data_IF_907503294059
#
_entry.id   IF_907503294059
#
_cell.length_a   1.000
_cell.length_b   1.000
_cell.length_c   1.000
_cell.angle_alpha   90.00
_cell.angle_beta   90.00
_cell.angle_gamma   90.00
#
_symmetry.space_group_name_H-M   'P 1'
#
loop_
_entity.id
_entity.type
_entity.pdbx_description
1 polymer ?
#
# COMPACT_ATOMS: atom_id res chain seq x y z
N UNK A 1 10.57 9.19 -24.61
CA UNK A 1 9.08 9.35 -23.21
C UNK A 1 9.08 8.28 -22.92
N UNK A 2 9.71 7.83 -21.58
CA UNK A 2 8.78 6.18 -21.49
C UNK A 2 7.40 6.65 -20.73
N UNK A 3 6.43 6.28 -21.58
CA UNK A 3 5.26 6.39 -20.57
C UNK A 3 5.46 5.03 -19.42
N UNK A 4 6.01 5.46 -18.39
CA UNK A 4 5.68 4.73 -17.20
C UNK A 4 3.92 5.14 -16.93
N UNK A 5 3.50 3.73 -16.75
CA UNK A 5 2.25 3.89 -16.60
C UNK A 5 2.34 3.56 -14.76
N UNK A 6 1.90 4.70 -14.30
CA UNK A 6 1.75 5.06 -13.17
C UNK A 6 1.25 3.62 -12.42
N UNK A 7 2.40 3.01 -11.80
CA UNK A 7 2.19 1.91 -11.43
C UNK A 7 0.95 1.41 -10.72
N UNK A 8 0.16 0.71 -11.56
CA UNK A 8 -1.76 0.63 -11.11
C UNK A 8 -1.35 -1.04 -10.01
N UNK A 9 -2.15 -0.34 -8.64
CA UNK A 9 -2.31 -1.33 -7.38
C UNK A 9 -2.90 -2.64 -8.35
N UNK A 10 -1.97 -3.67 -8.09
CA UNK A 10 -2.99 -5.35 -8.74
C UNK A 10 -3.83 -5.11 -7.63
N UNK A 11 -5.18 -6.20 -7.84
CA UNK A 11 -6.01 -6.14 -6.64
C UNK A 11 -5.76 -6.78 -5.60
N UNK A 12 -4.35 -7.47 -5.31
CA UNK A 12 -4.08 -8.10 -4.50
C UNK A 12 -3.20 -7.32 -3.38
N UNK A 13 -2.56 -6.17 -4.26
CA UNK A 13 -2.04 -5.11 -3.50
C UNK A 13 -2.81 -3.92 -3.43
N UNK A 14 -3.69 -3.74 -3.57
CA UNK A 14 -4.88 -2.87 -3.33
C UNK A 14 -5.24 -3.50 -1.73
N UNK A 15 -5.67 -4.74 -2.10
CA UNK A 15 -6.18 -5.48 -1.03
C UNK A 15 -5.24 -5.44 0.11
N UNK A 16 -4.06 -5.32 -0.03
CA UNK A 16 -2.95 -5.51 1.04
C UNK A 16 -2.87 -4.19 1.54
N UNK A 17 -2.88 -3.28 0.35
CA UNK A 17 -3.20 -1.80 1.28
C UNK A 17 -4.21 -1.39 1.87
N UNK A 18 -5.63 -1.63 1.94
CA UNK A 18 -6.53 -1.62 2.82
C UNK A 18 -6.69 -2.60 3.92
N UNK A 19 -5.76 -3.92 3.90
CA UNK A 19 -4.95 -4.21 5.28
C UNK A 19 -4.43 -3.84 5.76
N UNK A 20 -2.88 -2.69 5.28
CA UNK A 20 -2.48 -1.97 6.29
C UNK A 20 -3.26 -0.73 6.70
N UNK A 21 -4.19 -0.12 5.68
CA UNK A 21 -5.60 0.79 6.75
C UNK A 21 -6.01 0.42 8.09
N UNK A 22 -6.04 -1.21 7.95
CA UNK A 22 -6.35 -1.20 9.85
C UNK A 22 -5.72 -1.18 10.78
N UNK A 23 -4.38 -0.72 10.32
CA UNK A 23 -3.47 -0.68 11.11
C UNK A 23 -3.27 -1.83 12.33
N UNK A 24 -3.56 -1.85 13.82
CA UNK A 24 -3.41 -3.60 14.69
C UNK A 24 -4.57 -4.10 14.50
N UNK A 25 -5.07 -4.09 13.70
CA UNK A 25 -6.16 -5.17 12.81
C UNK A 25 -5.31 -5.60 11.85
N UNK A 26 -4.54 -5.59 11.32
CA UNK A 26 -4.04 -5.70 10.08
C UNK A 26 -3.61 -7.88 10.04
N UNK A 27 -4.36 -8.13 9.11
CA UNK A 27 -3.93 -9.25 8.73
C UNK A 27 -1.80 -9.16 8.61
N UNK A 28 -1.39 -10.56 8.49
CA UNK A 28 -0.50 -11.09 8.01
C UNK A 28 -0.34 -10.39 6.05
N UNK A 29 0.53 -9.41 5.82
CA UNK A 29 0.44 -9.20 4.37
C UNK A 29 2.03 -9.69 4.16
N UNK A 30 1.92 -10.28 3.14
CA UNK A 30 2.79 -10.59 2.40
C UNK A 30 3.90 -9.74 2.37
N UNK A 31 5.57 -10.16 2.39
CA UNK A 31 6.46 -9.33 2.63
C UNK A 31 7.07 -8.49 1.10
N UNK A 32 6.28 -8.81 -0.40
CA UNK A 32 6.76 -9.21 -1.49
C UNK A 32 5.75 -7.37 -1.36
N UNK A 33 4.36 -7.30 -0.55
CA UNK A 33 3.38 -6.61 -1.13
C UNK A 33 3.71 -5.05 -0.66
N UNK A 34 4.21 -5.55 0.75
CA UNK A 34 4.25 -3.93 1.61
C UNK A 34 5.67 -2.98 1.09
N UNK A 35 6.79 -4.36 1.13
CA UNK A 35 7.71 -3.44 0.22
C UNK A 35 7.25 -2.63 -0.87
N UNK A 36 6.09 -3.36 -1.92
CA UNK A 36 6.11 -2.96 -3.58
C UNK A 36 5.02 -1.43 -2.70
N UNK A 37 4.18 -1.73 -1.55
CA UNK A 37 3.37 -0.11 -1.61
C UNK A 37 4.40 0.99 -0.54
N UNK A 38 5.38 0.40 -0.24
CA UNK A 38 6.02 1.02 0.51
C UNK A 38 7.08 1.77 -0.45
N UNK A 39 7.87 1.42 -1.40
CA UNK A 39 8.63 1.40 -2.79
C UNK A 39 7.59 2.94 -4.00
N UNK A 40 6.52 2.60 -3.63
CA UNK A 40 5.51 3.30 -4.60
C UNK A 40 4.65 4.44 -3.61
N UNK A 41 5.30 4.23 -1.83
CA UNK A 41 5.17 5.59 -1.26
C UNK A 41 3.53 5.70 -0.59
N UNK A 42 3.02 4.35 -0.67
CA UNK A 42 1.59 4.61 0.11
C UNK A 42 1.72 4.04 0.75
N UNK A 43 2.62 3.25 1.25
CA UNK A 43 2.38 2.99 3.07
C UNK A 43 4.08 3.38 3.99
N UNK A 44 4.25 2.75 4.94
CA UNK A 44 5.61 3.42 4.94
C UNK A 44 5.63 2.32 6.70
N UNK A 45 6.65 2.14 7.14
CA UNK A 45 7.18 0.96 7.72
C UNK A 45 7.96 1.87 9.40
N UNK A 46 7.14 2.14 9.97
CA UNK A 46 7.47 2.61 11.54
C UNK A 46 7.71 2.06 12.43
N UNK A 47 8.60 1.87 13.56
CA UNK A 47 8.61 0.96 14.39
C UNK A 47 8.36 -0.41 14.48
N UNK A 48 8.56 -0.98 13.74
CA UNK A 48 8.09 -2.89 12.93
C UNK A 48 6.94 -2.37 12.58
N UNK A 49 5.87 -1.70 12.49
CA UNK A 49 4.14 -1.43 12.37
C UNK A 49 4.18 -1.09 10.70
N UNK A 50 3.36 -1.41 9.72
CA UNK A 50 3.20 -0.72 8.84
C UNK A 50 1.48 0.21 8.89
N UNK A 51 2.09 1.34 8.14
CA UNK A 51 0.72 2.69 8.26
C UNK A 51 0.45 3.02 6.24
N UNK A 52 -0.24 3.66 6.30
CA UNK A 52 -0.21 4.47 5.50
C UNK A 52 -0.54 5.74 5.54
N UNK A 53 0.54 5.88 3.99
CA UNK A 53 0.69 7.48 3.76
C UNK A 53 -0.27 7.93 3.06
N UNK A 54 -0.28 9.26 3.16
CA UNK A 54 -1.11 10.49 2.81
C UNK A 54 -1.85 9.89 1.08
N UNK A 55 -0.85 9.47 0.46
CA UNK A 55 -0.76 9.17 -0.78
C UNK A 55 -1.69 7.56 -0.77
N UNK A 56 -1.36 6.68 -0.08
CA UNK A 56 -2.23 5.66 0.13
C UNK A 56 -3.62 5.46 0.73
N UNK A 57 -3.94 6.52 1.79
CA UNK A 57 -5.17 6.72 1.49
C UNK A 57 -6.06 7.25 0.77
N UNK A 58 -5.20 8.56 0.19
CA UNK A 58 -5.69 9.06 -0.82
C UNK A 58 -6.36 7.75 -2.26
N UNK A 59 -5.55 7.06 -2.26
CA UNK A 59 -5.11 5.74 -3.23
C UNK A 59 -6.60 4.88 -2.64
N UNK A 60 -6.71 4.41 -1.67
CA UNK A 60 -7.17 3.50 -0.89
C UNK A 60 -9.16 4.25 -1.39
N UNK A 61 -9.27 5.45 -0.85
CA UNK A 61 -10.57 6.37 -1.18
C UNK A 61 -10.64 6.36 -2.46
N UNK A 62 -10.59 7.07 -3.51
CA UNK A 62 -10.38 6.50 -4.90
C UNK A 62 -10.54 5.02 -5.25
N UNK A 63 -10.74 4.60 -4.63
CA UNK A 63 -10.99 2.51 -5.03
C UNK A 63 -10.69 1.67 -5.96
N UNK A 64 -9.47 2.29 -7.12
CA UNK A 64 -9.08 1.97 -7.79
C UNK A 64 -7.27 2.28 -7.74
#
# INVERSE_FOLDING_TARGET
MTNDPSPTLSASEFDSLREISKGDAQREIPQVHWERLVGMGYALRRLGELGLTASGTRRLAAGK
#
